data_IF_588454907397
#
_entry.id   IF_588454907397
#
_cell.length_a   1.000
_cell.length_b   1.000
_cell.length_c   1.000
_cell.angle_alpha   90.00
_cell.angle_beta   90.00
_cell.angle_gamma   90.00
#
_symmetry.space_group_name_H-M   'P 1'
#
loop_
_entity.id
_entity.type
_entity.pdbx_description
1 polymer ?
#
# COMPACT_ATOMS: atom_id res chain seq x y z
N UNK A 1 27.82 -14.01 25.82
CA UNK A 1 26.33 -13.61 25.56
C UNK A 1 26.06 -13.41 23.90
N UNK A 2 25.31 -14.37 23.16
CA UNK A 2 25.13 -13.43 21.89
C UNK A 2 23.71 -13.54 21.78
N UNK A 3 22.73 -13.00 22.36
CA UNK A 3 21.48 -12.93 22.52
C UNK A 3 21.14 -10.83 21.77
N UNK A 4 21.59 -10.21 22.54
CA UNK A 4 21.07 -8.93 22.32
C UNK A 4 21.35 -8.04 20.79
N UNK A 5 22.10 -8.42 20.21
CA UNK A 5 22.87 -8.12 18.74
C UNK A 5 21.73 -8.47 17.72
N UNK A 6 21.04 -9.62 17.96
CA UNK A 6 20.77 -10.95 16.58
C UNK A 6 18.97 -10.57 17.02
N UNK A 7 18.42 -10.18 18.27
CA UNK A 7 17.36 -9.76 18.72
C UNK A 7 17.01 -8.63 18.10
N UNK A 8 17.79 -7.70 18.09
CA UNK A 8 17.82 -5.98 17.84
C UNK A 8 17.44 -6.34 16.69
N UNK A 9 18.47 -7.32 15.41
CA UNK A 9 18.80 -7.24 14.23
C UNK A 9 17.06 -7.68 13.53
N UNK A 10 16.77 -8.76 14.00
CA UNK A 10 15.21 -9.46 13.81
C UNK A 10 14.28 -8.58 14.10
N UNK A 11 14.41 -7.82 15.30
CA UNK A 11 12.80 -6.68 15.00
C UNK A 11 13.02 -5.71 14.10
N UNK A 12 14.71 -4.71 13.73
CA UNK A 12 14.98 -3.61 12.82
C UNK A 12 14.18 -4.65 11.53
N UNK A 13 14.21 -5.71 11.12
CA UNK A 13 14.20 -6.76 10.07
C UNK A 13 12.19 -6.93 9.82
N UNK A 14 11.88 -6.82 10.74
CA UNK A 14 10.23 -7.34 11.20
C UNK A 14 9.68 -5.49 10.81
N UNK A 15 10.30 -4.64 11.47
CA UNK A 15 9.87 -3.78 11.57
C UNK A 15 9.93 -2.54 10.02
N UNK A 16 11.24 -2.84 9.46
CA UNK A 16 11.42 -2.58 7.75
C UNK A 16 10.36 -3.04 7.05
N UNK A 17 9.93 -4.32 7.27
CA UNK A 17 8.92 -5.28 6.39
C UNK A 17 7.81 -5.06 6.91
N UNK A 18 7.12 -4.03 8.19
CA UNK A 18 5.88 -4.00 8.29
C UNK A 18 5.88 -2.51 7.78
N UNK A 19 6.75 -1.67 7.99
CA UNK A 19 6.82 -0.01 7.01
C UNK A 19 6.52 -0.43 5.67
N UNK A 20 7.36 -1.68 4.96
CA UNK A 20 7.44 -1.78 3.81
C UNK A 20 5.70 -2.09 3.10
N UNK A 21 5.10 -2.87 3.78
CA UNK A 21 3.32 -3.60 3.55
C UNK A 21 2.37 -2.68 3.88
N UNK A 22 2.28 -1.54 4.67
CA UNK A 22 2.04 -0.62 4.99
C UNK A 22 2.15 0.78 4.17
N UNK A 23 3.41 1.01 3.44
CA UNK A 23 3.37 2.30 2.40
C UNK A 23 2.85 1.16 1.43
N UNK A 24 2.91 0.40 0.85
CA UNK A 24 2.86 -0.44 -0.10
C UNK A 24 0.94 -0.22 -0.44
N UNK A 25 -0.07 -0.89 0.66
CA UNK A 25 -1.15 -1.18 0.76
C UNK A 25 -1.41 0.90 0.65
N UNK A 26 -1.03 1.84 1.36
CA UNK A 26 -1.25 2.99 0.70
C UNK A 26 -0.85 3.96 -0.71
N UNK A 27 0.11 2.97 -1.30
CA UNK A 27 0.09 3.90 -3.11
C UNK A 27 -0.79 2.75 -3.50
N UNK A 28 -0.46 2.11 -3.60
CA UNK A 28 -1.82 1.06 -4.00
C UNK A 28 -2.86 1.22 -3.62
N UNK A 29 -3.50 2.40 -2.43
CA UNK A 29 -4.81 2.57 -2.25
C UNK A 29 -4.88 3.83 -2.91
N UNK A 30 -3.89 4.55 -2.97
CA UNK A 30 -4.09 5.82 -3.84
C UNK A 30 -4.30 5.77 -5.26
N UNK A 31 -3.56 4.82 -6.09
CA UNK A 31 -3.54 4.36 -7.52
C UNK A 31 -5.23 4.34 -7.62
N UNK A 32 -5.91 3.54 -6.59
CA UNK A 32 -6.95 2.93 -7.12
C UNK A 32 -7.97 3.40 -7.15
N UNK A 33 -7.70 4.73 -6.27
CA UNK A 33 -8.84 5.62 -5.82
C UNK A 33 -8.66 7.04 -6.81
N UNK A 34 -7.75 6.92 -7.43
CA UNK A 34 -6.83 8.30 -8.24
C UNK A 34 -7.69 8.13 -9.40
N UNK A 35 -8.51 9.80 -9.52
CA UNK A 35 -9.23 10.08 -11.05
C UNK A 35 -9.01 9.40 -12.24
N UNK A 36 -9.65 9.00 -12.85
CA UNK A 36 -9.43 8.69 -14.24
C UNK A 36 -9.27 9.86 -15.46
N UNK A 37 -9.48 11.00 -14.86
CA UNK A 37 -9.14 12.01 -15.45
C UNK A 37 -8.67 13.50 -14.35
N UNK A 38 -7.55 13.06 -13.63
CA UNK A 38 -6.80 14.30 -12.60
C UNK A 38 -6.35 15.21 -13.50
N UNK A 39 -6.57 16.35 -12.21
CA UNK A 39 -6.21 17.70 -12.42
C UNK A 39 -4.62 17.72 -12.26
N UNK A 40 -4.19 18.90 -12.42
CA UNK A 40 -2.79 19.48 -12.48
C UNK A 40 -2.29 19.06 -11.04
N UNK A 41 -3.17 19.58 -10.09
CA UNK A 41 -2.36 19.28 -8.78
C UNK A 41 -2.42 18.07 -8.40
N UNK A 42 -3.61 17.33 -8.67
CA UNK A 42 -3.72 16.05 -7.97
C UNK A 42 -2.65 15.01 -8.89
N UNK A 43 -1.94 14.93 -9.92
CA UNK A 43 -1.13 14.65 -10.84
C UNK A 43 0.33 15.38 -10.30
N UNK A 44 0.74 16.63 -9.65
CA UNK A 44 1.56 17.01 -8.62
C UNK A 44 1.69 16.24 -7.43
N UNK A 45 0.48 16.77 -6.85
CA UNK A 45 0.41 15.52 -5.45
C UNK A 45 1.37 14.84 -5.45
N UNK A 46 1.11 13.25 -6.09
CA UNK A 46 1.64 12.05 -6.61
C UNK A 46 3.34 12.09 -7.10
N UNK A 47 4.16 13.07 -7.58
CA UNK A 47 5.32 13.99 -7.36
C UNK A 47 5.64 14.14 -6.32
N UNK A 48 4.84 14.79 -5.25
CA UNK A 48 5.28 15.37 -4.42
C UNK A 48 5.76 14.51 -3.27
N UNK A 49 4.97 13.41 -2.82
CA UNK A 49 4.50 12.26 -1.93
C UNK A 49 5.25 11.48 -2.48
N UNK A 50 5.77 10.82 -4.13
CA UNK A 50 6.87 10.18 -4.11
C UNK A 50 8.35 10.93 -3.86
N UNK A 51 8.36 12.06 -3.78
CA UNK A 51 9.68 12.98 -3.32
C UNK A 51 9.99 13.31 -1.85
N UNK A 52 8.82 13.16 -1.18
CA UNK A 52 8.76 13.01 0.57
C UNK A 52 9.41 11.81 0.97
N UNK A 53 8.67 10.74 0.25
CA UNK A 53 8.75 9.61 0.59
C UNK A 53 10.59 9.19 0.37
N UNK A 54 11.77 10.03 -0.54
CA UNK A 54 12.44 9.36 -0.90
C UNK A 54 13.68 10.55 0.37
N UNK A 55 13.10 11.58 0.70
CA UNK A 55 13.65 12.12 1.54
C UNK A 55 13.54 11.61 3.31
N UNK A 56 12.17 11.44 3.47
CA UNK A 56 11.80 10.69 5.00
C UNK A 56 11.67 8.97 5.03
N UNK A 57 11.44 8.68 4.57
CA UNK A 57 11.27 7.31 4.49
C UNK A 57 12.52 6.49 5.73
N UNK A 58 12.18 5.44 6.18
CA UNK A 58 12.72 5.24 7.63
C UNK A 58 14.00 4.41 7.19
N UNK A 59 13.71 3.22 6.12
CA UNK A 59 14.92 2.89 5.44
C UNK A 59 15.53 3.17 4.45
N UNK A 60 16.52 4.02 4.63
CA UNK A 60 17.17 4.97 3.46
C UNK A 60 17.90 4.41 2.94
N UNK A 61 18.20 2.68 2.25
CA UNK A 61 18.65 2.04 1.05
C UNK A 61 17.55 1.76 0.18
N UNK A 62 16.30 2.02 1.07
CA UNK A 62 14.81 1.56 0.56
C UNK A 62 14.75 3.15 -0.73
N UNK A 63 14.73 3.95 0.31
CA UNK A 63 14.26 5.60 0.27
C UNK A 63 14.55 5.78 -1.67
N UNK A 64 16.01 6.02 -1.75
CA UNK A 64 16.21 5.78 -3.10
C UNK A 64 15.36 5.16 -4.04
N UNK A 65 14.58 4.26 -4.09
CA UNK A 65 13.80 3.65 -5.02
C UNK A 65 12.98 4.84 -5.62
N UNK A 66 12.30 5.42 -4.58
CA UNK A 66 11.41 6.58 -4.66
C UNK A 66 11.72 7.34 -5.88
N UNK A 67 12.74 7.62 -5.36
CA UNK A 67 13.70 8.95 -6.47
C UNK A 67 13.98 8.57 -8.12
N UNK A 68 14.03 7.37 -7.87
CA UNK A 68 14.28 6.49 -9.33
C UNK A 68 12.95 6.77 -10.07
N UNK A 69 12.15 6.39 -8.99
CA UNK A 69 10.77 5.93 -9.71
C UNK A 69 9.75 6.87 -10.22
N UNK A 70 10.32 8.18 -9.09
CA UNK A 70 9.48 9.34 -9.46
C UNK A 70 10.10 10.05 -10.92
N UNK A 71 11.36 9.89 -11.44
CA UNK A 71 12.09 10.62 -12.18
C UNK A 71 12.35 9.43 -13.25
N UNK A 72 11.20 8.12 -13.53
CA UNK A 72 11.39 7.14 -14.14
C UNK A 72 10.01 7.54 -15.25
N UNK A 73 10.45 7.22 -16.83
CA UNK A 73 9.19 7.18 -17.40
C UNK A 73 8.35 6.25 -17.20
N UNK A 74 8.39 5.19 -16.20
CA UNK A 74 7.19 4.28 -15.98
C UNK A 74 6.68 5.05 -14.96
N UNK A 75 6.56 5.89 -14.81
CA UNK A 75 5.28 6.67 -13.22
C UNK A 75 4.54 7.53 -14.45
N UNK A 76 3.27 7.17 -14.75
CA UNK A 76 2.62 8.10 -15.76
C UNK A 76 1.09 8.20 -14.36
N UNK A 77 1.09 9.55 -14.55
CA UNK A 77 -0.31 9.87 -14.05
C UNK A 77 -1.33 10.80 -14.65
N UNK A 78 -1.25 10.52 -15.87
CA UNK A 78 -1.87 10.73 -16.92
C UNK A 78 -3.66 10.47 -16.53
N UNK A 79 -3.94 8.85 -15.59
CA UNK A 79 -5.30 8.23 -15.50
C UNK A 79 -5.07 7.44 -14.39
N UNK A 80 -6.20 6.86 -13.77
CA UNK A 80 -5.98 5.77 -12.94
C UNK A 80 -5.79 4.51 -13.05
N UNK A 81 -5.78 4.15 -14.47
CA UNK A 81 -5.14 2.80 -15.40
C UNK A 81 -4.19 3.13 -15.05
N UNK A 82 -3.39 4.09 -16.07
CA UNK A 82 -2.08 4.11 -15.86
C UNK A 82 -1.28 4.41 -14.57
N UNK A 83 -1.47 5.13 -13.71
CA UNK A 83 -1.11 5.41 -12.03
C UNK A 83 -1.04 3.77 -11.32
N UNK A 84 -2.46 2.77 -11.68
CA UNK A 84 -2.12 1.34 -10.95
C UNK A 84 -1.35 0.60 -11.51
N UNK A 85 -1.03 0.68 -13.08
CA UNK A 85 -0.04 0.23 -13.66
C UNK A 85 1.33 0.33 -13.29
N UNK A 86 1.42 1.53 -13.07
CA UNK A 86 2.79 2.32 -13.21
C UNK A 86 3.46 1.69 -11.68
N UNK A 87 2.38 1.71 -10.16
CA UNK A 87 2.96 0.77 -9.09
C UNK A 87 3.42 -0.14 -8.90
N UNK A 88 2.15 -0.85 -10.13
CA UNK A 88 2.44 -2.58 -9.97
C UNK A 88 3.53 -2.45 -10.63
N UNK A 89 4.12 -1.80 -11.72
CA UNK A 89 5.81 -2.31 -12.00
C UNK A 89 6.54 -1.53 -11.34
N UNK A 90 6.50 -0.57 -10.54
CA UNK A 90 7.71 -0.40 -8.94
C UNK A 90 7.70 -1.21 -8.32
N UNK A 91 7.20 -2.00 -7.73
CA UNK A 91 6.36 -3.17 -6.83
C UNK A 91 7.11 -4.19 -7.35
N UNK A 92 7.23 -4.69 -8.68
CA UNK A 92 8.20 -5.43 -9.52
C UNK A 92 9.24 -5.13 -9.60
N UNK A 93 10.18 -4.02 -9.62
CA UNK A 93 11.14 -3.58 -9.56
C UNK A 93 12.14 -3.85 -8.05
N UNK A 94 11.53 -3.63 -7.02
CA UNK A 94 11.31 -4.07 -5.65
C UNK A 94 11.36 -5.36 -5.46
N UNK A 95 10.25 -6.27 -6.05
CA UNK A 95 10.49 -7.43 -6.13
C UNK A 95 11.67 -7.98 -6.49
N UNK A 96 12.10 -8.00 -7.63
CA UNK A 96 13.54 -8.22 -8.24
C UNK A 96 14.54 -8.45 -7.05
N UNK A 97 14.56 -7.20 -6.59
CA UNK A 97 16.09 -6.65 -5.76
C UNK A 97 15.84 -7.44 -4.93
N UNK A 98 14.54 -8.02 -4.54
CA UNK A 98 14.15 -8.76 -2.91
C UNK A 98 14.44 -10.33 -3.76
N UNK A 99 14.34 -10.93 -4.51
CA UNK A 99 14.03 -12.01 -4.92
C UNK A 99 12.53 -12.67 -4.90
N UNK A 100 12.08 -11.77 -5.15
CA UNK A 100 10.05 -12.18 -4.81
C UNK A 100 9.62 -12.14 -6.63
N UNK A 101 8.57 -12.99 -6.28
CA UNK A 101 7.79 -13.26 -7.69
C UNK A 101 7.23 -12.18 -8.20
N UNK A 102 7.01 -12.35 -9.21
CA UNK A 102 6.53 -11.05 -10.16
C UNK A 102 5.20 -11.18 -10.31
N UNK A 103 4.37 -9.88 -10.13
CA UNK A 103 2.91 -9.74 -10.51
C UNK A 103 2.70 -9.34 -12.19
N UNK A 104 2.08 -9.74 -12.98
CA UNK A 104 1.89 -9.32 -14.40
C UNK A 104 0.63 -7.92 -14.13
N UNK A 105 1.02 -6.62 -14.43
CA UNK A 105 0.82 -5.83 -14.33
C UNK A 105 -0.30 -5.84 -15.06
N UNK A 106 -0.27 -6.34 -16.33
CA UNK A 106 -1.61 -5.70 -16.91
C UNK A 106 -2.76 -6.59 -16.46
N UNK A 107 -2.77 -7.91 -16.16
CA UNK A 107 -3.41 -8.77 -15.55
C UNK A 107 -4.15 -8.04 -13.71
N UNK A 108 -3.27 -7.64 -13.00
CA UNK A 108 -3.08 -6.70 -12.37
C UNK A 108 -4.51 -5.29 -11.96
N UNK A 109 -3.74 -4.53 -13.42
CA UNK A 109 -4.29 -3.29 -13.75
C UNK A 109 -5.79 -3.98 -14.32
N UNK A 110 -6.33 -4.55 -14.62
CA UNK A 110 -7.51 -5.09 -15.04
C UNK A 110 -8.50 -5.64 -13.84
N UNK A 111 -8.01 -6.29 -12.93
CA UNK A 111 -8.62 -6.35 -11.86
C UNK A 111 -8.89 -5.80 -11.08
N UNK A 112 -8.35 -4.63 -10.84
CA UNK A 112 -8.78 -3.18 -9.73
C UNK A 112 -9.55 -2.29 -10.48
N UNK A 113 -9.64 -2.60 -11.60
CA UNK A 113 -10.69 -1.89 -12.47
C UNK A 113 -11.67 -2.23 -12.34
N UNK A 114 -11.83 -3.80 -12.24
CA UNK A 114 -13.47 -4.28 -12.13
C UNK A 114 -13.92 -3.50 -11.06
N UNK A 115 -15.51 -3.86 -11.73
CA UNK A 115 -16.73 -3.67 -10.51
C UNK A 115 -16.42 -4.05 -9.51
N UNK A 116 -15.97 -5.51 -9.16
CA UNK A 116 -15.76 -6.51 -7.96
C UNK A 116 -14.68 -6.16 -7.07
N UNK A 117 -13.95 -4.85 -7.54
CA UNK A 117 -12.84 -4.60 -7.13
C UNK A 117 -12.95 -2.86 -6.19
N UNK A 118 -14.17 -2.76 -6.56
CA UNK A 118 -14.55 -1.18 -5.77
C UNK A 118 -15.70 -1.79 -4.53
N UNK A 119 -16.37 -2.90 -4.81
CA UNK A 119 -16.96 -3.57 -3.95
C UNK A 119 -16.15 -4.45 -2.76
N UNK A 120 -14.86 -3.65 -2.17
CA UNK A 120 -15.04 -4.13 -0.68
C UNK A 120 -16.13 -3.11 0.01
N UNK A 121 -17.30 -4.14 0.75
CA UNK A 121 -18.47 -3.69 0.79
C UNK A 121 -18.13 -3.21 2.27
N UNK A 122 -18.79 -1.41 2.03
CA UNK A 122 -18.98 -0.51 3.36
C UNK A 122 -20.38 -1.71 4.07
N UNK A 123 -19.64 -1.99 5.46
CA UNK A 123 -20.55 -2.46 5.82
C UNK A 123 -19.70 -3.87 6.92
N UNK A 124 -18.55 -4.29 6.56
CA UNK A 124 -17.79 -5.70 6.69
C UNK A 124 -17.78 -5.06 8.29
N UNK A 125 -16.89 -3.76 8.62
CA UNK A 125 -16.38 -2.75 9.92
C UNK A 125 -18.07 -2.92 10.87
N UNK A 126 -19.07 -2.29 10.37
CA UNK A 126 -20.51 -2.61 10.62
C UNK A 126 -20.86 -3.38 10.81
N UNK A 127 -21.03 -4.27 10.05
CA UNK A 127 -21.70 -6.12 10.61
C UNK A 127 -21.03 -6.72 11.75
N UNK A 128 -19.74 -6.26 11.85
CA UNK A 128 -18.57 -6.53 13.19
C UNK A 128 -18.72 -6.25 14.47
N UNK A 129 -19.30 -4.87 13.97
CA UNK A 129 -19.63 -4.16 15.54
C UNK A 129 -20.77 -4.25 15.67
N UNK A 130 -21.57 -4.76 14.87
CA UNK A 130 -23.05 -4.67 15.48
C UNK A 130 -23.56 -6.00 15.59
N UNK A 131 -22.56 -6.90 14.95
CA UNK A 131 -22.55 -8.09 16.19
C UNK A 131 -22.13 -8.69 17.51
N UNK A 132 -20.57 -7.46 17.57
CA UNK A 132 -19.98 -7.48 18.57
C UNK A 132 -20.71 -6.70 19.68
N UNK A 133 -21.98 -5.77 18.98
CA UNK A 133 -22.48 -5.17 20.14
C UNK A 133 -24.00 -6.44 20.85
N UNK A 134 -24.58 -6.88 19.70
CA UNK A 134 -25.37 -7.77 20.24
C UNK A 134 -24.85 -9.21 21.10
N UNK A 135 -23.83 -9.36 20.96
CA UNK A 135 -22.87 -10.55 21.73
C UNK A 135 -22.80 -9.86 23.18
N UNK A 136 -22.37 -8.29 23.66
CA UNK A 136 -22.26 -7.62 24.75
C UNK A 136 -23.55 -7.35 25.41
N UNK A 137 -24.56 -7.15 24.49
CA UNK A 137 -25.97 -6.64 25.36
C UNK A 137 -26.52 -8.66 25.68
N UNK A 138 -26.59 -9.47 24.78
CA UNK A 138 -26.80 -10.72 25.31
C UNK A 138 -25.89 -11.49 27.08
N UNK A 139 -25.02 -11.13 26.89
CA UNK A 139 -24.16 -11.17 27.50
C UNK A 139 -24.34 -10.75 29.25
N UNK A 140 -24.22 -9.13 28.91
CA UNK A 140 -25.16 -8.38 29.88
C UNK A 140 -26.17 -8.63 30.80
N UNK A 141 -27.32 -9.24 29.72
CA UNK A 141 -28.95 -9.98 29.77
C UNK A 141 -28.39 -11.87 30.67
N UNK A 142 -27.72 -12.35 30.52
CA UNK A 142 -27.20 -13.66 31.00
C UNK A 142 -26.58 -13.57 31.89
N UNK A 143 -26.44 -12.15 33.26
CA UNK A 143 -25.77 -12.09 34.32
C UNK A 143 -26.72 -11.30 34.99
N UNK A 144 -28.07 -11.13 34.52
CA UNK A 144 -28.79 -10.31 35.92
C UNK A 144 -30.14 -11.42 35.99
#
# INVERSE_FOLDING_TARGET
>A
MPSQSKEQKELMLKEKAEIGRSTWRLLHGIARRYPDSPTRQEKQAVHDLLGSLHIIYPCKPCASAFSLFKNSPILDTTSRSSLIFSMCTFHNFVNIKLGKPLTDCSVYTAAQLSPLARSSPPGIIKRLHDAALSIIQNIKMSYR
#
